data_IF_570771904221
#
_entry.id   IF_570771904221
#
_cell.length_a   1.000
_cell.length_b   1.000
_cell.length_c   1.000
_cell.angle_alpha   90.00
_cell.angle_beta   90.00
_cell.angle_gamma   90.00
#
_symmetry.space_group_name_H-M   'P 1'
#
loop_
_entity.id
_entity.type
_entity.pdbx_description
1 polymer ?
#
# COMPACT_ATOMS: atom_id res chain seq x y z
N UNK A 1 -0.44 -21.57 -25.31
CA UNK A 1 -0.66 -19.95 -25.01
C UNK A 1 -1.41 -18.79 -25.61
N UNK A 2 -2.11 -18.23 -25.25
CA UNK A 2 -2.59 -17.18 -26.33
C UNK A 2 -2.27 -15.84 -26.15
N UNK A 3 -2.27 -14.76 -27.30
CA UNK A 3 -1.77 -13.56 -27.13
C UNK A 3 -2.55 -13.10 -27.87
N UNK A 4 -3.14 -11.78 -27.37
CA UNK A 4 -3.48 -10.51 -27.94
C UNK A 4 -3.23 -9.32 -28.39
N UNK A 5 -2.95 -9.38 -29.35
CA UNK A 5 -2.34 -7.59 -29.50
C UNK A 5 -3.32 -6.41 -30.16
N UNK A 6 -3.12 -6.02 -29.47
CA UNK A 6 -4.41 -4.78 -29.95
C UNK A 6 -3.42 -3.04 -29.96
N UNK A 7 -3.38 -2.51 -31.33
CA UNK A 7 -2.89 -1.46 -31.41
C UNK A 7 -4.13 -0.70 -31.93
N UNK A 8 -3.57 0.51 -31.46
CA UNK A 8 -4.68 1.60 -31.32
C UNK A 8 -3.94 3.45 -32.20
N UNK A 9 -4.96 3.70 -32.90
CA UNK A 9 -3.98 4.84 -33.67
C UNK A 9 -5.18 5.89 -33.38
N UNK A 10 -4.35 6.95 -31.92
CA UNK A 10 -5.70 8.17 -31.61
C UNK A 10 -5.47 9.19 -32.66
N UNK A 11 -6.49 10.07 -33.45
CA UNK A 11 -6.30 11.21 -34.14
C UNK A 11 -6.50 12.48 -33.59
N UNK A 12 -5.87 13.31 -32.94
CA UNK A 12 -5.75 14.58 -33.00
C UNK A 12 -6.62 15.37 -33.33
N UNK A 13 -7.73 16.60 -33.08
CA UNK A 13 -7.89 17.29 -34.09
C UNK A 13 -7.06 18.49 -34.58
N UNK A 14 -5.84 18.33 -34.18
CA UNK A 14 -4.84 19.44 -34.97
C UNK A 14 -3.91 18.29 -35.33
N UNK A 15 -4.47 17.12 -36.60
CA UNK A 15 -3.77 16.56 -37.11
C UNK A 15 -2.20 15.54 -36.64
N UNK A 16 -1.79 15.20 -35.46
CA UNK A 16 -1.61 14.84 -35.05
C UNK A 16 -2.03 13.15 -34.41
N UNK A 17 -1.27 11.83 -34.84
CA UNK A 17 -1.05 10.29 -34.09
C UNK A 17 -0.69 10.21 -33.21
N UNK A 18 -1.12 9.71 -32.39
CA UNK A 18 -0.87 8.91 -30.89
C UNK A 18 -1.25 7.87 -31.06
N UNK A 19 -0.05 6.82 -31.31
CA UNK A 19 -0.13 5.35 -31.32
C UNK A 19 0.19 4.71 -29.91
N UNK A 20 -0.78 3.84 -29.50
CA UNK A 20 -0.85 2.75 -28.42
C UNK A 20 -0.68 1.32 -28.95
N UNK A 21 0.06 0.88 -27.58
CA UNK A 21 0.27 -0.70 -28.45
C UNK A 21 -0.44 -1.31 -26.70
N UNK A 22 -1.22 -1.94 -26.68
CA UNK A 22 -1.25 -2.80 -25.77
C UNK A 22 -1.32 -4.64 -25.90
N UNK A 23 -0.20 -5.42 -25.87
CA UNK A 23 -0.13 -6.96 -25.84
C UNK A 23 -0.49 -7.35 -24.11
N UNK A 24 -1.02 -8.41 -24.84
CA UNK A 24 -1.63 -9.49 -23.71
C UNK A 24 -1.42 -10.51 -23.92
N UNK A 25 -0.84 -11.34 -22.97
CA UNK A 25 -0.47 -13.06 -23.25
C UNK A 25 -1.26 -13.64 -21.83
N UNK A 26 -2.24 -14.74 -22.04
CA UNK A 26 -2.76 -14.94 -21.38
C UNK A 26 -2.73 -17.07 -21.72
N UNK A 27 -2.35 -18.03 -20.64
CA UNK A 27 -2.66 -19.27 -20.64
C UNK A 27 -4.13 -19.79 -20.26
N UNK A 28 -4.48 -19.82 -21.68
CA UNK A 28 -6.16 -20.11 -21.49
C UNK A 28 -6.56 -21.62 -21.83
N UNK A 29 -5.37 -22.52 -21.98
CA UNK A 29 -5.71 -23.73 -22.10
C UNK A 29 -6.02 -24.27 -20.94
N UNK A 30 -7.58 -24.86 -20.66
CA UNK A 30 -7.89 -25.48 -19.79
C UNK A 30 -7.28 -27.10 -19.36
N UNK A 31 -6.32 -27.39 -20.83
CA UNK A 31 -5.64 -29.08 -21.19
C UNK A 31 -4.38 -28.69 -21.40
N UNK A 32 -3.07 -28.31 -20.02
CA UNK A 32 -1.85 -28.57 -19.95
C UNK A 32 -2.02 -30.45 -18.98
N UNK A 33 -1.80 -31.26 -19.71
CA UNK A 33 -2.41 -31.91 -19.06
C UNK A 33 -1.51 -32.71 -18.07
N UNK A 34 -0.33 -32.30 -18.45
CA UNK A 34 1.14 -33.07 -17.12
C UNK A 34 1.07 -32.30 -15.90
N UNK A 35 0.62 -31.10 -15.56
CA UNK A 35 0.15 -30.35 -14.26
C UNK A 35 -1.05 -30.00 -13.42
N UNK A 36 -1.90 -31.02 -14.20
CA UNK A 36 -3.43 -31.19 -13.52
C UNK A 36 -3.80 -31.23 -12.42
N UNK A 37 -2.84 -32.33 -11.78
CA UNK A 37 -3.13 -32.86 -10.62
C UNK A 37 -2.81 -31.91 -9.33
N UNK A 38 -1.39 -31.37 -9.64
CA UNK A 38 -1.16 -30.06 -8.53
C UNK A 38 -2.07 -29.10 -8.87
N UNK A 39 -1.75 -28.46 -9.44
CA UNK A 39 -3.10 -27.30 -9.78
C UNK A 39 -4.28 -27.31 -8.92
N UNK A 40 -5.07 -28.12 -9.54
CA UNK A 40 -6.40 -28.89 -8.33
C UNK A 40 -6.01 -28.92 -7.14
N UNK A 41 -4.98 -29.90 -6.45
CA UNK A 41 -4.69 -29.47 -4.98
C UNK A 41 -4.78 -28.22 -4.82
N UNK A 42 -3.71 -26.88 -4.95
CA UNK A 42 -3.73 -25.83 -4.90
C UNK A 42 -4.85 -25.05 -5.10
N UNK A 43 -5.63 -25.41 -5.87
CA UNK A 43 -6.86 -24.70 -5.61
C UNK A 43 -8.22 -25.08 -4.70
N UNK A 44 -7.51 -26.73 -3.97
CA UNK A 44 -8.64 -26.64 -2.57
C UNK A 44 -8.20 -26.66 -1.60
N UNK A 45 -6.31 -26.22 -1.42
CA UNK A 45 -6.11 -25.32 -0.10
C UNK A 45 -6.33 -24.20 -0.38
N UNK A 46 -6.54 -23.42 -1.49
CA UNK A 46 -6.97 -22.31 -1.85
C UNK A 46 -8.69 -21.88 -0.99
N UNK A 47 -9.07 -22.80 -1.56
CA UNK A 47 -10.52 -22.65 -0.95
C UNK A 47 -10.38 -23.03 0.77
N UNK A 48 -10.36 -24.28 0.88
CA UNK A 48 -10.00 -24.19 2.64
C UNK A 48 -9.33 -23.17 3.34
N UNK A 49 -8.03 -22.47 2.35
CA UNK A 49 -7.48 -21.40 3.43
C UNK A 49 -8.63 -20.09 3.12
N UNK A 50 -9.36 -20.41 2.54
CA UNK A 50 -10.53 -18.96 2.02
C UNK A 50 -11.20 -18.92 3.27
N UNK A 51 -12.25 -20.04 3.82
CA UNK A 51 -13.12 -20.89 4.65
C UNK A 51 -12.68 -20.55 5.86
N UNK A 52 -11.12 -20.92 6.25
CA UNK A 52 -10.42 -20.79 7.49
C UNK A 52 -10.73 -18.80 7.68
N UNK A 53 -10.13 -18.43 6.67
CA UNK A 53 -10.04 -16.60 7.01
C UNK A 53 -11.20 -16.32 7.17
N UNK A 54 -12.34 -17.02 6.50
CA UNK A 54 -13.79 -15.82 7.19
C UNK A 54 -14.08 -16.51 7.98
N UNK A 55 -13.93 -17.77 8.40
CA UNK A 55 -14.42 -18.23 9.83
C UNK A 55 -13.51 -17.36 11.07
N UNK A 56 -12.09 -17.14 10.56
CA UNK A 56 -11.33 -16.29 11.49
C UNK A 56 -11.65 -15.07 11.69
N UNK A 57 -11.88 -14.37 10.46
CA UNK A 57 -12.79 -13.07 10.30
C UNK A 57 -14.07 -12.74 11.20
N UNK A 58 -15.06 -13.33 11.07
CA UNK A 58 -16.18 -13.71 11.80
C UNK A 58 -16.16 -13.77 13.73
N UNK A 59 -15.42 -15.17 14.09
CA UNK A 59 -14.62 -15.25 15.10
C UNK A 59 -14.46 -14.45 15.64
N UNK A 60 -13.53 -12.98 15.18
CA UNK A 60 -13.17 -12.29 15.61
C UNK A 60 -13.84 -11.15 15.76
N UNK A 61 -15.08 -10.88 14.88
CA UNK A 61 -16.24 -9.63 15.02
C UNK A 61 -16.63 -9.92 16.02
N UNK A 62 -17.61 -11.22 16.06
CA UNK A 62 -18.02 -11.94 17.20
C UNK A 62 -17.41 -11.80 19.20
N UNK A 63 -16.37 -12.02 18.82
CA UNK A 63 -15.88 -11.38 20.24
C UNK A 63 -15.35 -10.00 20.85
N UNK A 64 -14.64 -9.33 19.63
CA UNK A 64 -13.86 -7.92 19.94
C UNK A 64 -15.31 -7.05 19.57
N UNK A 65 -16.91 -7.20 19.21
CA UNK A 65 -17.83 -6.18 19.32
C UNK A 65 -17.81 -5.53 18.13
N UNK A 66 -18.76 -4.90 17.13
CA UNK A 66 -18.72 -4.42 15.68
C UNK A 66 -17.95 -3.38 15.80
N UNK A 67 -17.88 -2.21 16.86
CA UNK A 67 -17.31 -1.12 16.94
C UNK A 67 -15.72 -1.08 17.42
N UNK A 68 -15.41 -1.79 17.41
CA UNK A 68 -14.41 -1.93 18.35
C UNK A 68 -12.83 -2.83 17.01
N UNK A 69 -13.85 -3.50 16.15
CA UNK A 69 -13.39 -3.78 15.33
C UNK A 69 -12.94 -2.83 14.12
N UNK A 70 -14.24 -1.46 13.86
CA UNK A 70 -13.68 -1.18 12.64
C UNK A 70 -13.07 -0.19 13.30
N UNK A 71 -12.61 0.20 14.26
CA UNK A 71 -11.44 1.14 14.76
C UNK A 71 -9.43 0.61 14.45
N UNK A 72 -9.62 -0.90 13.97
CA UNK A 72 -8.17 -1.66 13.92
C UNK A 72 -7.98 -1.68 12.39
N UNK A 73 -7.08 -1.14 12.00
CA UNK A 73 -6.39 -1.10 10.35
C UNK A 73 -6.04 -2.45 10.35
N UNK A 74 -5.76 -3.14 11.63
CA UNK A 74 -5.64 -5.07 11.27
C UNK A 74 -6.73 -5.34 10.60
N UNK A 75 -7.60 -4.72 11.40
CA UNK A 75 -9.09 -5.98 10.90
C UNK A 75 -9.63 -5.34 9.54
N UNK A 76 -9.48 -4.32 9.13
CA UNK A 76 -9.73 -3.53 7.86
C UNK A 76 -8.88 -4.46 7.00
N UNK A 77 -7.74 -4.67 6.49
CA UNK A 77 -6.62 -5.55 5.96
C UNK A 77 -7.17 -6.93 6.16
N UNK A 78 -7.81 -7.39 6.91
CA UNK A 78 -8.09 -8.71 6.99
C UNK A 78 -9.90 -9.10 6.33
N UNK A 79 -10.18 -8.17 6.31
CA UNK A 79 -11.42 -8.09 5.63
C UNK A 79 -11.46 -8.01 4.28
N UNK A 80 -10.52 -6.87 3.95
CA UNK A 80 -10.16 -6.38 2.23
C UNK A 80 -9.69 -7.72 1.89
N UNK A 81 -8.75 -8.35 2.40
CA UNK A 81 -7.77 -9.72 2.09
C UNK A 81 -9.05 -10.79 1.38
N UNK A 82 -10.26 -10.95 2.75
CA UNK A 82 -11.22 -11.56 2.30
C UNK A 82 -11.98 -11.33 0.56
N UNK A 83 -12.33 -9.70 0.68
CA UNK A 83 -12.88 -9.39 -0.05
C UNK A 83 -12.22 -9.76 -1.31
N UNK A 84 -10.74 -9.42 -1.30
CA UNK A 84 -10.25 -9.92 -2.84
C UNK A 84 -10.16 -11.48 -3.14
N UNK A 85 -10.27 -11.88 -2.16
CA UNK A 85 -10.03 -13.92 -2.49
C UNK A 85 -11.25 -13.97 -3.01
N UNK A 86 -12.88 -13.34 -2.60
CA UNK A 86 -13.49 -13.73 -3.56
C UNK A 86 -14.01 -13.26 -4.78
N UNK A 87 -13.53 -11.90 -4.69
CA UNK A 87 -13.46 -10.99 -6.13
C UNK A 87 -12.56 -11.56 -6.98
N UNK A 88 -11.64 -12.48 -7.15
CA UNK A 88 -10.59 -13.43 -7.68
C UNK A 88 -11.13 -14.52 -8.26
N UNK A 89 -11.72 -15.39 -7.03
CA UNK A 89 -12.62 -16.38 -7.43
C UNK A 89 -13.89 -15.89 -8.19
N UNK A 90 -14.67 -14.77 -8.37
CA UNK A 90 -15.84 -13.97 -9.51
C UNK A 90 -15.32 -14.01 -10.44
N UNK A 91 -14.16 -13.18 -10.78
CA UNK A 91 -13.17 -13.15 -11.67
C UNK A 91 -12.81 -14.06 -12.81
N UNK A 92 -12.16 -15.84 -11.88
CA UNK A 92 -11.88 -16.43 -12.28
C UNK A 92 -12.58 -17.07 -13.31
N UNK A 93 -13.97 -17.40 -12.41
CA UNK A 93 -15.47 -17.79 -13.03
C UNK A 93 -16.14 -17.01 -14.20
N UNK A 94 -16.00 -15.72 -14.11
CA UNK A 94 -16.33 -14.95 -15.21
C UNK A 94 -15.53 -14.96 -16.39
N UNK A 95 -14.20 -15.01 -15.99
CA UNK A 95 -13.28 -15.55 -17.14
C UNK A 95 -13.67 -16.61 -18.17
N UNK A 96 -13.62 -17.59 -17.37
CA UNK A 96 -14.20 -19.00 -17.80
C UNK A 96 -15.01 -19.16 -18.41
N UNK A 97 -16.31 -18.80 -18.14
CA UNK A 97 -17.65 -18.26 -18.73
C UNK A 97 -17.48 -18.28 -19.92
N UNK A 98 -16.50 -16.85 -20.20
CA UNK A 98 -16.21 -16.37 -21.18
C UNK A 98 -15.42 -16.50 -22.43
N UNK A 99 -14.39 -17.62 -21.53
CA UNK A 99 -13.54 -18.25 -22.54
C UNK A 99 -14.80 -19.65 -23.07
N UNK A 100 -15.78 -19.96 -22.44
CA UNK A 100 -16.10 -21.25 -23.43
C UNK A 100 -17.14 -21.09 -24.21
N UNK A 101 -17.29 -19.81 -24.21
CA UNK A 101 -18.47 -18.92 -25.05
C UNK A 101 -17.90 -18.50 -26.04
N UNK A 102 -16.89 -18.10 -26.16
CA UNK A 102 -15.80 -17.97 -27.69
C UNK A 102 -15.36 -19.44 -27.93
N UNK A 103 -15.39 -20.55 -27.15
CA UNK A 103 -14.67 -21.74 -27.98
C UNK A 103 -16.13 -22.71 -28.61
N UNK A 104 -17.36 -22.25 -28.08
CA UNK A 104 -18.57 -22.75 -28.20
C UNK A 104 -18.99 -22.15 -29.48
N UNK A 105 -18.85 -21.18 -29.89
CA UNK A 105 -18.74 -20.37 -31.19
C UNK A 105 -17.44 -21.04 -32.23
N UNK A 106 -16.65 -20.79 -31.40
CA UNK A 106 -15.55 -21.48 -32.72
C UNK A 106 -15.85 -23.34 -33.30
N UNK A 107 -16.12 -23.54 -32.04
CA UNK A 107 -16.87 -25.45 -32.76
C UNK A 107 -17.81 -25.14 -33.88
N UNK A 108 -18.67 -23.82 -33.61
CA UNK A 108 -19.89 -24.32 -34.63
C UNK A 108 -19.36 -23.47 -35.76
N UNK A 109 -18.53 -22.42 -36.28
CA UNK A 109 -18.25 -21.99 -37.33
C UNK A 109 -16.81 -22.00 -37.85
N UNK A 110 -16.48 -23.06 -37.10
CA UNK A 110 -14.75 -23.05 -37.33
C UNK A 110 -13.67 -21.51 -37.57
N UNK A 111 -13.04 -21.69 -38.12
CA UNK A 111 -11.81 -20.29 -38.79
C UNK A 111 -12.90 -19.50 -39.99
N UNK A 112 -14.14 -19.64 -40.11
CA UNK A 112 -14.56 -18.89 -41.09
C UNK A 112 -15.09 -17.48 -40.05
N UNK A 113 -15.29 -17.05 -38.92
CA UNK A 113 -15.62 -16.02 -38.32
C UNK A 113 -14.20 -15.95 -37.66
N UNK A 114 -14.37 -14.17 -37.81
CA UNK A 114 -13.40 -14.03 -36.12
C UNK A 114 -13.63 -14.02 -34.91
N UNK A 115 -13.17 -14.46 -34.12
CA UNK A 115 -13.14 -15.29 -32.38
C UNK A 115 -13.06 -13.78 -31.90
N UNK A 116 -14.13 -12.90 -31.01
CA UNK A 116 -13.68 -11.68 -29.92
C UNK A 116 -13.21 -12.39 -29.05
N UNK A 117 -11.47 -12.60 -28.58
CA UNK A 117 -10.98 -12.60 -26.96
C UNK A 117 -11.22 -11.42 -25.92
N UNK A 118 -11.56 -10.32 -26.56
CA UNK A 118 -11.47 -8.98 -25.97
C UNK A 118 -12.23 -9.22 -24.46
N UNK A 119 -13.39 -9.53 -24.26
CA UNK A 119 -14.16 -10.02 -22.94
C UNK A 119 -13.32 -10.93 -22.36
N UNK A 120 -12.39 -11.87 -22.73
CA UNK A 120 -11.84 -12.85 -21.94
C UNK A 120 -10.65 -12.38 -21.36
N UNK A 121 -9.77 -11.82 -22.08
CA UNK A 121 -8.59 -10.82 -21.78
C UNK A 121 -9.27 -9.64 -21.05
N UNK A 122 -10.41 -8.88 -21.09
CA UNK A 122 -10.42 -8.20 -19.94
C UNK A 122 -10.71 -8.65 -18.35
N UNK A 123 -11.32 -10.03 -17.98
CA UNK A 123 -11.45 -10.30 -16.58
C UNK A 123 -10.61 -11.37 -16.43
N UNK A 124 -8.90 -11.54 -17.74
CA UNK A 124 -7.81 -11.80 -17.35
C UNK A 124 -7.07 -11.48 -16.91
N UNK A 125 -7.12 -9.43 -17.07
CA UNK A 125 -6.52 -8.56 -16.47
C UNK A 125 -7.04 -7.85 -15.13
N UNK A 126 -8.26 -7.94 -15.16
CA UNK A 126 -8.99 -7.97 -13.71
C UNK A 126 -8.31 -8.72 -12.80
N UNK A 127 -8.63 -10.20 -13.04
CA UNK A 127 -8.49 -11.18 -12.22
C UNK A 127 -6.60 -11.01 -11.89
N UNK A 128 -5.54 -10.91 -12.59
CA UNK A 128 -4.22 -10.58 -12.75
C UNK A 128 -3.70 -9.57 -11.48
N UNK A 129 -4.81 -8.20 -11.88
CA UNK A 129 -4.65 -7.15 -10.68
C UNK A 129 -5.13 -7.50 -9.30
N UNK A 130 -6.09 -8.34 -9.47
CA UNK A 130 -6.71 -8.55 -7.67
C UNK A 130 -5.80 -9.74 -7.21
N UNK A 131 -5.63 -10.34 -8.17
CA UNK A 131 -4.67 -11.33 -7.16
C UNK A 131 -3.01 -10.77 -6.81
N UNK A 132 -2.90 -9.76 -7.62
CA UNK A 132 -1.74 -8.95 -7.43
C UNK A 132 -1.92 -8.33 -5.74
N UNK A 133 -2.76 -7.25 -5.55
CA UNK A 133 -3.52 -6.47 -4.40
C UNK A 133 -3.67 -7.86 -3.36
N UNK A 134 -4.54 -8.95 -3.70
CA UNK A 134 -4.07 -10.04 -2.64
C UNK A 134 -3.09 -10.03 -2.07
N UNK A 135 -1.88 -10.65 -3.15
CA UNK A 135 -0.61 -10.91 -2.47
C UNK A 135 0.39 -9.52 -1.82
N UNK A 136 0.05 -8.53 -2.09
CA UNK A 136 0.49 -7.28 -1.34
C UNK A 136 -0.24 -6.96 -0.11
N UNK A 137 -1.36 -7.31 -0.12
CA UNK A 137 -1.97 -7.45 1.35
C UNK A 137 -1.48 -8.80 2.04
N UNK A 138 -1.39 -9.49 1.12
CA UNK A 138 -0.34 -10.79 2.13
C UNK A 138 0.60 -10.48 2.59
N UNK A 139 1.65 -9.68 1.90
CA UNK A 139 2.61 -9.24 2.32
C UNK A 139 2.50 -8.03 3.62
N UNK A 140 1.60 -7.39 3.50
CA UNK A 140 1.58 -6.25 4.46
C UNK A 140 1.24 -7.02 5.55
N UNK A 141 0.36 -8.31 5.87
CA UNK A 141 0.40 -9.32 6.73
C UNK A 141 1.27 -9.93 7.53
N UNK A 142 2.45 -10.22 6.69
CA UNK A 142 3.35 -10.29 7.30
C UNK A 142 4.51 -9.63 8.30
N UNK A 143 4.46 -8.48 7.71
CA UNK A 143 4.89 -7.54 8.77
C UNK A 143 4.57 -7.35 9.91
N UNK A 144 3.15 -7.42 9.84
CA UNK A 144 2.75 -8.04 11.51
C UNK A 144 2.72 -9.00 12.26
N UNK A 145 3.46 -9.71 11.77
CA UNK A 145 4.10 -11.07 12.08
C UNK A 145 5.62 -10.70 12.74
N UNK A 146 6.58 -9.81 11.81
CA UNK A 146 7.49 -9.40 12.22
C UNK A 146 7.63 -8.54 13.53
N UNK A 147 6.47 -8.23 14.38
CA UNK A 147 6.20 -7.45 15.34
C UNK A 147 6.37 -8.17 16.51
N UNK A 148 6.48 -9.30 16.38
CA UNK A 148 7.23 -10.31 17.59
C UNK A 148 8.92 -9.77 17.68
N UNK A 149 9.39 -9.67 16.98
CA UNK A 149 10.71 -8.00 17.80
C UNK A 149 10.44 -7.40 18.35
N UNK A 150 10.95 -7.17 19.61
CA UNK A 150 10.46 -5.49 20.72
C UNK A 150 11.28 -3.99 19.81
N UNK A 151 12.36 -4.78 18.86
CA UNK A 151 12.69 -3.06 18.12
C UNK A 151 11.73 -3.52 17.21
N UNK A 152 11.22 -3.53 16.75
CA UNK A 152 9.91 -3.99 15.68
C UNK A 152 8.62 -2.85 16.24
N UNK A 153 8.25 -3.64 17.28
CA UNK A 153 6.87 -2.77 18.29
C UNK A 153 7.63 -1.16 18.61
N UNK A 154 8.64 -1.11 18.79
CA UNK A 154 8.85 0.30 19.57
C UNK A 154 9.21 1.19 18.19
N UNK A 155 9.35 0.67 16.83
CA UNK A 155 9.41 1.60 15.66
C UNK A 155 8.26 1.37 15.63
N UNK A 156 7.00 0.68 15.62
CA UNK A 156 5.67 0.25 15.16
C UNK A 156 4.66 1.21 15.79
N UNK A 157 5.61 1.76 17.13
CA UNK A 157 4.74 2.49 18.18
C UNK A 157 5.19 3.53 17.73
N UNK A 158 6.48 4.22 17.57
CA UNK A 158 7.14 5.47 17.38
C UNK A 158 5.81 6.23 16.08
N UNK A 159 5.79 5.37 15.08
CA UNK A 159 5.14 5.66 14.12
C UNK A 159 3.90 6.18 14.06
N UNK A 160 3.36 5.10 14.84
CA UNK A 160 1.48 5.54 15.56
C UNK A 160 1.50 6.65 16.10
N UNK A 161 2.24 7.23 17.13
CA UNK A 161 2.45 8.44 17.60
C UNK A 161 3.14 9.51 17.09
N UNK A 162 3.95 9.37 16.03
CA UNK A 162 4.46 10.32 15.11
C UNK A 162 3.31 10.75 13.95
N UNK A 163 2.00 10.19 13.66
CA UNK A 163 0.82 9.96 12.50
C UNK A 163 0.10 10.98 12.76
N UNK A 164 -0.62 11.93 13.49
CA UNK A 164 -1.00 13.50 13.33
C UNK A 164 0.71 14.36 12.56
N UNK A 165 1.43 14.14 13.38
CA UNK A 165 2.38 15.34 12.61
C UNK A 165 2.80 14.90 11.23
N UNK A 166 2.75 13.63 11.30
CA UNK A 166 3.34 13.27 9.75
C UNK A 166 1.93 13.66 8.34
N UNK A 167 0.43 13.62 8.81
CA UNK A 167 -0.65 13.68 8.35
C UNK A 167 -0.83 15.24 8.05
N UNK A 168 -0.44 16.04 9.28
CA UNK A 168 -0.42 17.41 8.72
C UNK A 168 0.81 17.74 7.84
N UNK A 169 2.42 17.50 8.05
CA UNK A 169 3.31 17.19 6.84
C UNK A 169 2.75 16.90 5.61
N UNK A 170 1.97 15.66 5.48
CA UNK A 170 1.63 15.37 4.16
C UNK A 170 0.86 16.34 3.81
N UNK A 171 -0.18 16.64 3.87
CA UNK A 171 -1.23 17.90 4.07
C UNK A 171 -0.33 19.13 3.04
N UNK A 172 0.61 19.98 4.13
CA UNK A 172 1.61 20.65 3.66
C UNK A 172 2.43 20.68 2.11
N UNK A 173 2.47 19.13 2.04
CA UNK A 173 3.48 18.90 1.25
C UNK A 173 2.50 18.46 -0.42
N UNK A 174 1.26 18.17 -0.30
CA UNK A 174 0.64 17.85 -1.04
C UNK A 174 -0.22 19.24 -1.98
N UNK A 175 -0.05 20.24 -0.34
CA UNK A 175 -0.35 21.77 -0.74
C UNK A 175 0.26 22.22 -2.33
N UNK A 176 1.78 22.13 -1.69
CA UNK A 176 2.95 22.46 -2.32
C UNK A 176 2.93 21.70 -3.79
N UNK A 177 2.83 20.79 -3.54
CA UNK A 177 3.21 19.87 -4.61
C UNK A 177 2.23 20.48 -5.80
N UNK A 178 0.96 20.64 -5.55
CA UNK A 178 -0.25 21.03 -6.07
C UNK A 178 -0.49 22.38 -6.86
N UNK A 179 0.13 23.48 -5.81
CA UNK A 179 0.67 24.77 -6.60
C UNK A 179 1.86 24.37 -7.51
N UNK A 180 3.24 24.28 -7.62
CA UNK A 180 3.99 23.74 -8.55
C UNK A 180 3.40 22.71 -9.55
N UNK A 181 2.38 21.53 -9.46
CA UNK A 181 1.99 21.40 -10.68
C UNK A 181 1.03 22.39 -11.09
N UNK A 182 -0.01 23.11 -10.62
CA UNK A 182 -0.69 24.03 -11.47
C UNK A 182 0.19 25.06 -12.31
N UNK A 183 1.00 26.04 -11.49
CA UNK A 183 2.63 26.73 -12.21
C UNK A 183 3.17 25.65 -13.33
N UNK A 184 3.62 24.51 -13.41
CA UNK A 184 3.96 23.88 -14.01
C UNK A 184 3.46 23.57 -15.17
N UNK A 185 1.83 22.99 -15.30
CA UNK A 185 0.90 23.22 -15.94
C UNK A 185 0.59 24.57 -16.76
N UNK A 186 0.54 25.63 -16.62
CA UNK A 186 0.65 26.82 -16.61
C UNK A 186 1.62 27.13 -18.07
N UNK A 187 3.04 26.98 -17.35
CA UNK A 187 3.80 27.01 -18.08
C UNK A 187 4.54 26.64 -19.27
N UNK A 188 4.39 24.84 -18.67
CA UNK A 188 5.15 23.88 -19.92
C UNK A 188 3.99 23.09 -20.25
N UNK A 189 3.04 23.14 -20.17
CA UNK A 189 1.86 21.77 -20.46
C UNK A 189 1.48 22.22 -21.86
N UNK A 190 1.55 23.17 -22.30
CA UNK A 190 1.72 23.24 -23.89
C UNK A 190 2.50 22.48 -24.81
N UNK A 191 4.28 22.63 -24.39
CA UNK A 191 5.01 22.08 -25.39
C UNK A 191 5.50 20.60 -24.47
N UNK A 192 5.54 20.45 -23.18
CA UNK A 192 6.05 19.13 -22.61
C UNK A 192 4.88 18.33 -22.35
N UNK A 193 4.70 16.89 -22.94
CA UNK A 193 3.98 15.87 -22.64
C UNK A 193 3.90 16.03 -21.25
N UNK A 194 4.78 15.44 -20.42
CA UNK A 194 4.88 15.73 -19.12
C UNK A 194 3.85 16.49 -17.59
N UNK A 195 3.95 17.59 -18.39
CA UNK A 195 2.96 18.64 -18.00
C UNK A 195 1.47 19.03 -18.45
N UNK A 196 1.39 18.15 -19.46
CA UNK A 196 -0.02 18.60 -20.17
C UNK A 196 -1.29 18.28 -19.43
N UNK A 197 -1.41 17.20 -18.65
CA UNK A 197 -2.53 17.09 -17.80
C UNK A 197 -1.70 17.08 -16.49
N UNK A 198 -2.88 17.66 -15.40
CA UNK A 198 -2.58 18.03 -13.98
C UNK A 198 -1.70 16.72 -13.12
N UNK A 199 -2.55 15.10 -13.71
CA UNK A 199 -2.46 13.68 -12.93
C UNK A 199 -0.75 13.63 -13.73
N UNK A 200 -0.46 13.82 -14.81
CA UNK A 200 0.93 13.27 -15.48
C UNK A 200 1.92 14.66 -14.87
N UNK A 201 1.80 15.84 -14.48
CA UNK A 201 2.10 16.55 -13.80
C UNK A 201 2.84 16.45 -12.50
N UNK A 202 1.48 15.86 -11.57
CA UNK A 202 1.65 15.68 -10.27
C UNK A 202 3.03 14.51 -10.43
N UNK A 203 2.67 13.60 -11.41
CA UNK A 203 3.24 12.21 -11.11
C UNK A 203 4.78 12.43 -11.73
N UNK A 204 4.80 13.79 -12.37
CA UNK A 204 6.27 13.88 -12.82
C UNK A 204 7.41 14.57 -11.91
N UNK A 205 6.02 15.34 -11.28
CA UNK A 205 6.91 16.09 -9.89
C UNK A 205 7.24 14.97 -8.41
N UNK A 206 6.17 14.16 -8.46
CA UNK A 206 6.56 13.09 -7.33
C UNK A 206 7.84 12.38 -7.83
N UNK A 207 8.09 12.01 -9.22
CA UNK A 207 9.49 11.23 -10.03
C UNK A 207 10.66 12.34 -9.41
N UNK A 208 10.39 13.71 -9.45
CA UNK A 208 11.23 14.99 -9.18
C UNK A 208 11.50 15.09 -8.05
N UNK A 209 10.75 14.24 -6.94
CA UNK A 209 10.75 14.92 -5.20
C UNK A 209 11.92 13.03 -5.47
N UNK A 210 12.00 12.09 -5.93
CA UNK A 210 12.71 11.04 -6.02
C UNK A 210 13.96 11.16 -6.61
N UNK A 211 14.24 12.10 -7.23
CA UNK A 211 15.36 12.45 -7.99
C UNK A 211 15.75 12.09 -9.22
N UNK A 212 14.58 11.73 -9.94
CA UNK A 212 14.36 11.95 -11.56
C UNK A 212 13.81 12.66 -11.71
N UNK A 213 14.59 13.91 -12.36
CA UNK A 213 14.41 14.88 -12.64
C UNK A 213 14.72 15.60 -14.55
N UNK A 214 13.75 15.59 -15.05
CA UNK A 214 14.37 15.86 -16.97
C UNK A 214 14.33 17.50 -17.00
N UNK A 215 15.34 17.43 -16.07
CA UNK A 215 16.22 19.28 -16.67
C UNK A 215 15.71 19.58 -18.04
N UNK A 216 16.52 18.69 -19.24
CA UNK A 216 16.79 19.24 -20.41
C UNK A 216 14.78 19.51 -20.86
N UNK A 217 14.01 18.80 -20.70
CA UNK A 217 12.98 18.91 -21.03
C UNK A 217 12.15 20.29 -20.10
N UNK A 218 12.79 20.91 -19.34
CA UNK A 218 12.23 22.19 -18.77
C UNK A 218 12.82 23.06 -19.14
N UNK A 219 14.35 23.56 -19.85
CA UNK A 219 14.85 24.14 -20.33
C UNK A 219 14.28 24.45 -21.71
N UNK A 220 14.48 23.68 -22.04
CA UNK A 220 13.88 23.53 -23.77
C UNK A 220 12.41 23.74 -24.11
N UNK A 221 11.77 24.56 -23.14
CA UNK A 221 10.75 25.00 -23.21
C UNK A 221 10.51 26.40 -22.72
N UNK A 222 11.76 26.74 -21.55
CA UNK A 222 11.87 28.43 -21.41
C UNK A 222 12.89 28.37 -20.63
N UNK A 223 13.93 28.63 -20.86
CA UNK A 223 15.38 28.62 -20.12
C UNK A 223 14.88 29.20 -18.39
N UNK A 224 14.41 30.58 -18.90
CA UNK A 224 14.49 31.54 -17.33
C UNK A 224 13.35 30.49 -16.26
N UNK A 225 12.62 30.14 -16.83
CA UNK A 225 11.13 30.04 -15.85
C UNK A 225 11.90 28.23 -15.62
N UNK A 226 12.16 27.53 -16.68
CA UNK A 226 12.34 26.27 -16.38
C UNK A 226 13.71 26.30 -15.60
N UNK A 227 14.87 26.63 -15.56
CA UNK A 227 15.66 27.51 -14.39
C UNK A 227 15.26 27.56 -13.00
N UNK A 228 14.39 28.32 -12.81
CA UNK A 228 13.77 28.44 -11.68
C UNK A 228 13.07 27.85 -11.07
N UNK A 229 12.12 27.19 -11.79
CA UNK A 229 11.38 26.44 -11.31
C UNK A 229 12.39 25.12 -11.02
N UNK A 230 12.85 24.18 -11.62
CA UNK A 230 13.73 23.74 -11.20
C UNK A 230 14.74 23.61 -9.67
N UNK A 231 15.42 24.96 -9.45
CA UNK A 231 15.50 25.11 -8.74
C UNK A 231 15.20 25.26 -7.72
N UNK A 232 14.11 26.24 -7.57
CA UNK A 232 13.20 26.04 -6.69
C UNK A 232 12.33 24.71 -5.95
N UNK A 233 11.86 24.31 -7.01
CA UNK A 233 11.49 22.73 -6.46
C UNK A 233 12.48 21.93 -6.09
N UNK A 234 13.17 21.67 -6.49
CA UNK A 234 14.52 20.80 -6.12
C UNK A 234 14.66 21.16 -4.87
N UNK A 235 15.58 22.38 -4.20
CA UNK A 235 15.52 22.99 -3.15
C UNK A 235 14.35 22.63 -2.41
N UNK A 236 13.09 23.05 -2.27
CA UNK A 236 12.13 23.42 -1.47
C UNK A 236 11.83 21.53 -1.02
N UNK A 237 11.56 20.59 -2.32
CA UNK A 237 11.30 18.97 -2.34
C UNK A 237 12.44 18.30 -1.26
N UNK A 238 13.81 18.97 -1.32
CA UNK A 238 14.61 17.67 -1.02
C UNK A 238 14.42 17.84 0.81
N UNK A 239 14.72 19.39 0.60
CA UNK A 239 14.55 20.37 2.11
C UNK A 239 13.09 19.99 2.85
N UNK A 240 12.43 19.91 2.51
CA UNK A 240 10.86 20.18 2.88
C UNK A 240 10.39 17.86 3.43
N UNK A 241 11.02 17.22 2.12
CA UNK A 241 10.66 15.98 2.70
C UNK A 241 11.82 15.44 3.25
N UNK A 242 13.26 15.31 3.37
CA UNK A 242 14.14 14.86 4.09
C UNK A 242 14.17 15.79 5.84
N UNK A 243 14.38 16.67 5.83
CA UNK A 243 14.22 17.24 6.94
C UNK A 243 13.28 17.63 7.64
N UNK A 244 11.86 17.69 7.37
CA UNK A 244 10.86 17.68 8.29
C UNK A 244 10.40 16.48 8.65
N UNK A 245 10.88 15.06 7.86
CA UNK A 245 10.54 13.66 7.90
C UNK A 245 11.46 13.07 9.26
N UNK A 246 12.92 13.32 8.98
CA UNK A 246 14.21 13.40 9.94
C UNK A 246 13.29 13.54 11.34
N UNK A 247 12.90 15.32 11.32
CA UNK A 247 12.37 15.64 12.38
C UNK A 247 10.89 15.13 13.22
N UNK A 248 10.29 14.83 12.43
CA UNK A 248 9.12 14.13 12.68
C UNK A 248 9.43 12.79 13.26
N UNK A 249 9.51 12.14 12.85
CA UNK A 249 10.22 10.41 13.40
C UNK A 249 11.06 10.82 14.53
N UNK A 250 12.12 11.87 14.61
CA UNK A 250 13.34 11.40 15.75
C UNK A 250 12.11 11.77 16.95
N UNK A 251 11.62 13.22 17.06
CA UNK A 251 10.50 13.40 18.06
C UNK A 251 9.80 12.22 18.30
N UNK A 252 9.08 11.47 17.54
CA UNK A 252 8.18 10.25 17.46
C UNK A 252 8.94 9.55 18.30
N UNK A 253 10.19 8.97 18.03
CA UNK A 253 11.53 7.49 18.36
C UNK A 253 11.78 7.90 19.56
N UNK A 254 11.89 9.29 19.95
CA UNK A 254 11.98 9.99 21.54
C UNK A 254 11.29 9.81 22.07
N UNK A 255 10.04 9.90 21.76
CA UNK A 255 8.91 10.14 22.94
C UNK A 255 8.76 8.35 23.06
N UNK A 256 8.35 7.14 22.12
CA UNK A 256 8.28 5.96 22.21
C UNK A 256 9.42 5.30 23.21
N UNK A 257 10.86 5.80 22.78
CA UNK A 257 11.47 5.40 24.22
C UNK A 257 11.46 5.92 25.72
N UNK A 258 11.05 6.90 25.42
CA UNK A 258 10.71 7.37 27.07
C UNK A 258 9.33 7.15 27.53
N UNK A 259 8.22 6.64 26.65
CA UNK A 259 7.04 5.00 27.03
C UNK A 259 7.84 3.79 27.30
N UNK A 260 8.75 3.58 26.68
CA UNK A 260 9.33 2.12 27.39
C UNK A 260 10.16 2.06 28.65
N UNK A 261 10.70 3.07 29.01
CA UNK A 261 11.63 3.19 30.49
C UNK A 261 10.88 3.36 31.13
N UNK A 262 9.72 4.31 30.80
CA UNK A 262 8.65 4.55 32.30
C UNK A 262 7.79 2.78 32.56
N UNK A 263 7.67 2.48 31.25
CA UNK A 263 6.97 0.80 31.55
C UNK A 263 7.93 0.21 32.44
N UNK A 264 9.40 0.28 32.35
CA UNK A 264 10.06 -0.88 32.51
C UNK A 264 10.06 0.04 34.31
N UNK A 265 10.23 0.98 34.35
CA UNK A 265 10.60 2.25 35.84
C UNK A 265 9.05 1.75 36.57
N UNK A 266 8.05 1.73 36.08
CA UNK A 266 6.88 1.54 36.63
C UNK A 266 6.68 -0.52 37.22
N UNK A 267 7.45 -1.17 36.34
CA UNK A 267 7.37 -2.68 36.70
C UNK A 267 8.32 -2.89 37.85
N UNK A 268 9.40 -2.25 37.85
CA UNK A 268 10.53 -2.27 39.21
C UNK A 268 9.98 -1.81 40.33
N UNK A 269 9.48 -0.50 40.04
CA UNK A 269 8.59 -0.02 41.49
C UNK A 269 7.66 -1.34 42.06
N UNK A 270 6.25 -1.70 41.28
CA UNK A 270 5.59 -2.40 41.31
C UNK A 270 6.58 -4.23 41.94
N UNK A 271 7.45 -4.33 41.46
CA UNK A 271 8.43 -5.44 42.13
C UNK A 271 8.82 -5.10 43.61
N UNK A 272 9.55 -4.76 43.33
CA UNK A 272 9.87 -3.72 44.81
C UNK A 272 9.19 -3.45 46.41
N UNK A 273 7.69 -2.63 45.49
CA UNK A 273 6.81 -2.64 46.55
C UNK A 273 5.92 -4.32 46.98
N UNK A 274 5.86 -4.91 45.97
CA UNK A 274 5.69 -6.43 46.34
C UNK A 274 6.42 -7.40 47.49
N UNK A 275 7.74 -6.88 46.97
CA UNK A 275 8.76 -7.79 47.79
C UNK A 275 8.93 -7.21 49.27
N UNK A 276 8.62 -5.73 49.22
CA UNK A 276 8.53 -5.30 50.71
C UNK A 276 7.99 -5.50 51.32
N UNK A 277 6.09 -5.52 50.55
CA UNK A 277 5.27 -6.41 51.54
C UNK A 277 5.70 -7.48 51.87
N UNK A 278 6.46 -8.33 50.87
CA UNK A 278 6.53 -10.10 51.68
C UNK A 278 7.34 -9.93 52.57
N UNK A 279 8.46 -8.79 52.28
CA UNK A 279 9.53 -8.61 53.48
C UNK A 279 8.81 -8.56 55.10
N UNK A 280 8.18 -7.23 54.85
CA UNK A 280 7.76 -7.07 55.98
C UNK A 280 6.93 -7.71 56.51
N UNK A 281 5.59 -9.17 55.92
CA UNK A 281 5.06 -9.65 56.68
C UNK A 281 5.99 -11.34 57.07
N UNK A 282 6.80 -11.20 56.28
CA UNK A 282 8.16 -12.03 57.16
C UNK A 282 8.63 -11.84 58.46
N UNK A 283 9.06 -10.53 58.19
CA UNK A 283 10.22 -9.73 59.31
C UNK A 283 9.36 -8.62 59.87
N UNK A 284 8.46 -8.97 60.59
CA UNK A 284 7.69 -7.60 61.01
C UNK A 284 8.51 -6.25 62.00
N UNK A 285 9.62 -6.54 61.60
CA UNK A 285 10.66 -5.54 62.86
C UNK A 285 11.41 -4.52 61.80
N UNK A 286 11.33 -4.69 60.52
CA UNK A 286 11.28 -3.70 59.67
C UNK A 286 11.15 -2.35 59.15
N UNK A 287 10.18 -1.45 60.29
CA UNK A 287 10.18 -0.87 59.90
C UNK A 287 11.25 0.83 59.65
N UNK A 288 11.63 0.73 58.43
CA UNK A 288 12.19 1.95 58.33
C UNK A 288 12.00 3.25 57.84
N UNK A 289 11.58 3.74 58.53
CA UNK A 289 11.08 5.63 58.60
C UNK A 289 11.57 5.96 57.25
N UNK A 290 11.08 6.08 56.45
CA UNK A 290 10.86 7.63 55.21
C UNK A 290 10.09 8.20 55.67
N UNK A 291 10.53 9.04 56.17
CA UNK A 291 9.89 9.96 56.95
C UNK A 291 10.49 11.56 55.67
N UNK A 292 9.51 12.19 55.25
CA UNK A 292 9.54 13.24 54.20
C UNK A 292 9.78 14.25 55.18
N UNK A 293 11.04 14.72 55.78
CA UNK A 293 11.25 16.32 55.90
C UNK A 293 12.62 16.71 55.66
N UNK A 294 12.40 17.66 54.66
CA UNK A 294 13.19 18.52 54.34
C UNK A 294 12.08 19.47 53.24
N UNK A 295 11.57 20.15 53.26
CA UNK A 295 11.13 21.67 52.64
C UNK A 295 12.19 22.90 53.23
N UNK A 296 13.16 22.90 52.49
CA UNK A 296 13.63 24.34 52.53
C UNK A 296 14.72 24.58 50.86
#
# INVERSE_FOLDING_TARGET
MFTQATIAFEFDIYGGVLASKSISTANISLFDRDNRTWFKIVEICAVICLVLSLFGSINRLRREGSKVFFCSLWNWAEMLMVILTLLCILFYVLRQNSFLSVMKEFRIHGHRSFLDFNTVFYWQILFHVTMGMAGSIAILKMLKVTTFNPIWTTFARSVTIGLPDFQAFMFATTFIIFAYCSFGRMIFGNQAKSYCTLSRSMLTLLFFILGEADFETLIGVDLIFGRFFFITFMFISQYLVVFMFIAIMRDALDIAKCMECREEEEVINYIVETVLLYLNAFYPQLETTYDDTEEL
#
